data_IF_180374142611
#
_entry.id   IF_180374142611
#
_cell.length_a   1.000
_cell.length_b   1.000
_cell.length_c   1.000
_cell.angle_alpha   90.00
_cell.angle_beta   90.00
_cell.angle_gamma   90.00
#
_symmetry.space_group_name_H-M   'P 1'
#
loop_
_entity.id
_entity.type
_entity.pdbx_description
1 polymer ?
#
# COMPACT_ATOMS: atom_id res chain seq x y z
N UNK A 1 -3.90 -6.25 4.92
CA UNK A 1 -3.41 -6.29 6.16
C UNK A 1 -3.64 -7.82 7.18
N UNK A 2 -3.06 -8.62 7.24
CA UNK A 2 -3.73 -9.98 7.99
C UNK A 2 -2.83 -9.96 8.99
N UNK A 3 -3.38 -10.44 10.19
CA UNK A 3 -3.09 -10.34 11.76
C UNK A 3 -2.08 -9.49 12.30
N UNK A 4 -1.73 -8.48 11.43
CA UNK A 4 -0.91 -6.80 11.90
C UNK A 4 -0.50 -6.85 13.07
N UNK A 5 -1.54 -7.05 14.35
CA UNK A 5 -1.47 -7.02 15.61
C UNK A 5 -0.57 -7.76 16.19
N UNK A 6 0.02 -8.88 15.87
CA UNK A 6 0.74 -9.60 16.47
C UNK A 6 1.97 -9.28 15.79
N UNK A 7 2.67 -8.49 15.22
CA UNK A 7 3.85 -7.46 15.12
C UNK A 7 3.54 -6.44 15.17
N UNK A 8 3.39 -5.56 16.56
CA UNK A 8 2.88 -4.34 16.86
C UNK A 8 4.52 -3.15 16.40
N UNK A 9 4.42 -1.93 15.70
CA UNK A 9 5.21 -1.27 15.45
C UNK A 9 6.25 -0.85 16.67
N UNK A 10 5.72 -0.93 17.56
CA UNK A 10 6.06 -0.60 19.60
C UNK A 10 7.22 -1.55 19.98
N UNK A 11 7.46 -2.94 19.74
CA UNK A 11 8.42 -3.82 19.64
C UNK A 11 9.69 -3.66 19.01
N UNK A 12 9.70 -2.66 18.16
CA UNK A 12 11.06 -2.65 17.28
C UNK A 12 11.46 -0.88 17.76
N UNK A 13 12.73 -0.79 17.88
CA UNK A 13 13.14 0.42 18.25
C UNK A 13 12.72 1.66 17.26
N UNK A 14 13.02 2.92 17.69
CA UNK A 14 12.66 3.94 16.82
C UNK A 14 13.65 3.94 15.72
N UNK A 15 13.34 4.91 14.77
CA UNK A 15 14.13 5.67 13.43
C UNK A 15 14.23 4.77 12.22
N UNK A 16 14.54 5.58 10.87
CA UNK A 16 13.99 4.58 9.59
C UNK A 16 14.45 2.94 9.75
N UNK A 17 15.38 2.62 10.32
CA UNK A 17 16.35 1.42 10.15
C UNK A 17 15.06 0.33 10.91
N UNK A 18 14.83 0.64 11.39
CA UNK A 18 13.86 -0.25 12.78
C UNK A 18 13.07 -0.55 11.82
N UNK A 19 12.00 0.60 11.35
CA UNK A 19 10.69 0.66 10.96
C UNK A 19 10.72 -0.41 9.62
N UNK A 20 11.51 -0.22 8.65
CA UNK A 20 11.81 -0.96 7.32
C UNK A 20 12.32 -2.48 7.89
N UNK A 21 12.75 -2.53 8.76
CA UNK A 21 13.05 -4.28 9.43
C UNK A 21 11.63 -4.64 9.68
N UNK A 22 10.93 -4.14 10.75
CA UNK A 22 9.43 -4.59 10.74
C UNK A 22 8.50 -4.31 9.75
N UNK A 23 8.63 -3.18 8.67
CA UNK A 23 8.13 -3.97 7.74
C UNK A 23 8.02 -4.97 6.80
N UNK A 24 9.22 -5.33 6.67
CA UNK A 24 10.09 -6.46 6.06
C UNK A 24 9.25 -7.66 7.33
N UNK A 25 9.69 -7.70 7.99
CA UNK A 25 9.25 -8.88 9.19
C UNK A 25 7.71 -8.78 8.89
N UNK A 26 7.00 -7.75 8.61
CA UNK A 26 5.44 -7.88 8.39
C UNK A 26 5.05 -8.66 7.11
N UNK A 27 5.49 -8.41 6.35
CA UNK A 27 5.12 -9.16 5.16
C UNK A 27 5.42 -10.05 5.06
N UNK A 28 6.85 -10.82 5.86
CA UNK A 28 6.68 -12.10 5.69
C UNK A 28 6.11 -13.36 6.78
N UNK A 29 5.65 -12.45 7.46
CA UNK A 29 4.28 -12.72 8.47
C UNK A 29 3.16 -13.14 7.77
N UNK A 30 3.08 -12.00 7.24
CA UNK A 30 1.67 -12.42 6.11
C UNK A 30 1.35 -13.53 5.25
N UNK A 31 2.64 -13.09 4.57
CA UNK A 31 2.57 -14.67 2.92
C UNK A 31 3.02 -15.63 4.26
N UNK A 32 3.23 -16.13 5.01
CA UNK A 32 3.13 -17.15 5.74
C UNK A 32 1.76 -17.45 6.15
N UNK A 33 1.14 -16.46 6.77
CA UNK A 33 -0.06 -16.62 7.13
C UNK A 33 -1.40 -16.72 6.07
N UNK A 34 -0.83 -16.13 4.77
CA UNK A 34 -1.57 -16.36 4.05
C UNK A 34 -2.01 -17.48 3.13
N UNK A 35 -0.71 -17.97 2.86
CA UNK A 35 0.41 -19.36 2.25
C UNK A 35 -0.48 -20.61 3.03
N UNK A 36 -0.48 -20.09 4.51
CA UNK A 36 -0.55 -21.20 5.49
C UNK A 36 -1.96 -21.51 5.59
N UNK A 37 -3.23 -20.61 5.05
CA UNK A 37 -4.56 -21.45 4.92
C UNK A 37 -4.76 -21.51 3.63
N UNK A 38 -4.03 -20.91 2.90
CA UNK A 38 -4.09 -21.41 1.53
C UNK A 38 -3.67 -23.11 1.56
N UNK A 39 -3.00 -23.18 1.85
CA UNK A 39 -2.33 -24.41 1.96
C UNK A 39 -3.67 -25.51 2.83
N UNK A 40 -4.14 -25.23 3.65
CA UNK A 40 -4.93 -25.67 4.67
C UNK A 40 -6.22 -25.91 3.77
N UNK A 41 -7.02 -25.17 3.18
CA UNK A 41 -8.26 -25.15 1.71
C UNK A 41 -7.78 -25.89 0.70
N UNK A 42 -6.38 -26.04 0.52
CA UNK A 42 -5.85 -27.34 -0.24
C UNK A 42 -5.83 -26.66 -2.03
N UNK A 43 -5.19 -25.62 -1.90
CA UNK A 43 -4.82 -25.00 -2.91
C UNK A 43 -3.37 -25.48 -3.81
N UNK A 44 -2.72 -25.43 -4.85
CA UNK A 44 -1.77 -25.62 -5.59
C UNK A 44 -0.64 -24.90 -5.07
N UNK A 45 0.36 -25.63 -5.51
CA UNK A 45 2.03 -24.87 -5.22
C UNK A 45 1.96 -23.61 -6.02
N UNK A 46 1.66 -23.69 -7.00
CA UNK A 46 1.96 -22.63 -8.41
C UNK A 46 1.38 -20.93 -7.42
N UNK A 47 -0.19 -21.64 -7.20
CA UNK A 47 -1.29 -20.47 -6.81
C UNK A 47 -0.58 -19.89 -5.04
N UNK A 48 -0.53 -20.64 -4.30
CA UNK A 48 0.29 -20.11 -3.00
C UNK A 48 1.90 -19.33 -3.52
N UNK A 49 2.73 -20.10 -4.31
CA UNK A 49 3.78 -19.13 -4.61
C UNK A 49 3.33 -17.74 -5.49
N UNK A 50 2.38 -17.68 -6.12
CA UNK A 50 2.25 -16.32 -6.91
C UNK A 50 1.59 -15.13 -5.47
N UNK A 51 1.12 -16.31 -5.09
CA UNK A 51 0.25 -14.79 -4.01
C UNK A 51 1.61 -14.68 -2.76
N UNK A 52 2.28 -15.85 -2.21
CA UNK A 52 3.25 -15.48 -1.55
C UNK A 52 4.52 -14.10 -2.55
N UNK A 53 4.64 -14.44 -3.28
CA UNK A 53 5.61 -13.34 -4.25
C UNK A 53 4.92 -12.13 -4.08
N UNK A 54 3.58 -11.72 -4.38
CA UNK A 54 2.67 -10.42 -4.16
C UNK A 54 2.95 -9.93 -3.09
N UNK A 55 2.46 -10.55 -1.94
CA UNK A 55 2.73 -10.20 -0.68
C UNK A 55 4.25 -9.66 -0.29
N UNK A 56 5.24 -10.18 -0.84
CA UNK A 56 6.85 -10.27 -0.17
C UNK A 56 6.93 -8.96 -1.12
N UNK A 57 6.19 -8.46 -2.52
CA UNK A 57 6.38 -7.36 -3.23
C UNK A 57 7.74 -7.60 -3.90
N UNK A 58 8.14 -8.85 -4.13
CA UNK A 58 8.85 -9.34 -5.25
C UNK A 58 8.88 -8.73 -6.31
N UNK A 59 7.35 -8.78 -7.01
CA UNK A 59 7.08 -8.68 -8.56
C UNK A 59 6.44 -7.28 -8.80
N UNK A 60 6.03 -6.68 -7.89
CA UNK A 60 6.44 -4.92 -8.24
C UNK A 60 7.03 -4.66 -9.45
N UNK A 61 5.76 -3.74 -10.28
CA UNK A 61 6.23 -3.23 -11.84
C UNK A 61 6.68 -3.76 -12.37
N UNK A 62 7.19 -5.24 -11.81
CA UNK A 62 7.45 -6.60 -13.06
C UNK A 62 6.45 -7.41 -13.56
N UNK A 63 5.54 -7.37 -13.27
CA UNK A 63 3.83 -7.84 -13.49
C UNK A 63 3.11 -7.40 -13.64
N UNK A 64 2.17 -7.87 -14.30
CA UNK A 64 0.58 -6.97 -14.58
C UNK A 64 0.06 -7.21 -13.16
N UNK A 65 0.05 -8.13 -12.52
CA UNK A 65 -0.82 -8.52 -11.51
C UNK A 65 -0.19 -7.60 -10.46
N UNK A 66 1.61 -7.83 -9.99
CA UNK A 66 2.06 -6.76 -9.19
C UNK A 66 1.38 -5.90 -9.08
N UNK A 67 1.21 -5.07 -10.29
CA UNK A 67 0.97 -3.61 -10.86
C UNK A 67 -0.66 -3.58 -10.15
N UNK A 68 -1.29 -4.44 -10.77
CA UNK A 68 -2.62 -4.22 -10.03
C UNK A 68 -2.78 -4.18 -8.64
N UNK A 69 -2.13 -4.89 -8.14
CA UNK A 69 -2.41 -5.21 -6.20
C UNK A 69 -1.21 -3.82 -5.81
N UNK A 70 -1.02 -3.05 -6.24
CA UNK A 70 0.26 -1.77 -5.61
C UNK A 70 -1.13 -0.87 -5.74
N UNK A 71 -1.57 -0.84 -7.67
CA UNK A 71 -2.79 0.09 -7.88
C UNK A 71 -4.08 0.08 -7.07
N UNK A 72 -4.15 -1.34 -6.47
CA UNK A 72 -5.63 -1.13 -5.32
C UNK A 72 -5.15 -0.92 -3.80
N UNK A 73 -3.61 -1.18 -3.33
CA UNK A 73 -3.21 -0.65 -2.67
C UNK A 73 -3.27 0.80 -2.21
N UNK A 74 -3.09 1.37 -3.42
CA UNK A 74 -2.56 3.16 -3.44
C UNK A 74 -3.96 3.70 -3.23
N UNK A 75 -5.59 2.72 -4.32
CA UNK A 75 -6.52 3.65 -3.98
C UNK A 75 -7.31 3.22 -2.60
N UNK A 76 -6.82 2.41 -2.17
CA UNK A 76 -7.51 1.77 -0.49
C UNK A 76 -6.85 2.97 0.60
N UNK A 77 -5.69 3.44 0.29
CA UNK A 77 -4.71 4.40 0.89
C UNK A 77 -5.02 5.77 0.50
N UNK A 78 -5.49 6.41 -0.53
CA UNK A 78 -6.19 7.44 -0.90
C UNK A 78 -7.59 7.76 -0.35
N UNK A 79 -8.15 6.73 -0.47
CA UNK A 79 -9.80 6.54 -0.05
C UNK A 79 -10.09 6.27 1.24
N UNK A 80 -9.26 5.63 1.81
CA UNK A 80 -10.10 4.94 3.28
C UNK A 80 -8.89 5.77 4.19
N UNK A 81 -7.34 6.17 4.48
CA UNK A 81 -6.41 6.17 4.81
C UNK A 81 -6.29 7.27 5.07
N UNK A 82 -6.32 8.18 3.73
CA UNK A 82 -5.39 9.54 3.70
C UNK A 82 -6.12 10.63 4.58
N UNK A 83 -8.28 10.71 5.01
CA UNK A 83 -8.00 11.47 5.78
C UNK A 83 -7.44 11.47 6.83
N UNK A 84 -7.50 10.44 7.83
CA UNK A 84 -6.71 10.19 8.90
C UNK A 84 -5.13 10.29 9.18
N UNK A 85 -4.59 10.10 8.11
CA UNK A 85 -3.27 10.17 7.61
C UNK A 85 -2.60 11.73 7.81
N UNK A 86 -3.43 12.85 6.69
CA UNK A 86 -3.16 14.12 6.97
C UNK A 86 -3.15 14.50 8.12
N UNK A 87 -4.24 14.18 9.31
CA UNK A 87 -4.26 15.07 10.36
C UNK A 87 -3.07 14.69 11.33
N UNK A 88 -1.47 13.64 10.67
CA UNK A 88 -0.98 13.14 11.35
C UNK A 88 0.52 13.87 11.47
N UNK A 89 0.45 14.67 10.08
CA UNK A 89 1.26 15.79 9.13
C UNK A 89 1.12 16.74 8.61
N UNK A 90 2.16 17.50 8.38
CA UNK A 90 2.31 18.80 7.72
C UNK A 90 1.41 18.01 6.00
N UNK A 91 1.12 19.58 5.74
CA UNK A 91 0.61 19.54 3.98
C UNK A 91 1.92 18.88 3.01
N UNK A 92 2.76 19.47 3.40
CA UNK A 92 4.37 19.02 2.43
C UNK A 92 4.57 17.52 2.52
N UNK A 93 4.51 17.54 3.94
CA UNK A 93 4.40 15.80 3.84
C UNK A 93 3.50 15.15 3.29
N UNK A 94 2.36 15.97 3.27
CA UNK A 94 1.24 14.77 3.13
C UNK A 94 1.42 14.90 1.54
N UNK A 95 1.78 16.02 0.76
CA UNK A 95 1.48 15.82 -0.45
C UNK A 95 2.40 15.48 -1.27
N UNK A 96 3.80 14.91 -0.49
CA UNK A 96 4.94 14.41 -1.25
C UNK A 96 4.61 12.69 -1.12
N UNK A 97 3.84 12.42 -0.02
CA UNK A 97 3.49 11.22 -0.07
C UNK A 97 2.14 10.76 -0.66
N UNK A 98 1.28 11.81 -1.46
CA UNK A 98 0.25 11.69 -2.33
C UNK A 98 1.28 11.52 -3.55
N UNK A 99 2.54 12.09 -4.02
CA UNK A 99 2.65 12.04 -4.91
C UNK A 99 3.30 10.68 -5.58
N UNK A 100 4.16 10.32 -3.91
CA UNK A 100 4.82 9.09 -4.35
C UNK A 100 3.49 7.66 -4.60
N UNK A 101 2.72 8.08 -4.10
CA UNK A 101 1.10 6.90 -4.15
C UNK A 101 1.16 7.28 -5.45
N UNK A 102 0.83 8.57 -5.95
CA UNK A 102 -0.04 8.22 -7.36
C UNK A 102 0.88 7.91 -8.68
N UNK A 103 1.40 9.70 -8.71
CA UNK A 103 2.61 9.72 -9.63
C UNK A 103 3.72 8.87 -9.66
N UNK A 104 4.55 7.84 -8.69
CA UNK A 104 5.39 6.79 -8.64
C UNK A 104 5.16 5.51 -8.79
N UNK A 105 3.86 5.49 -8.09
CA UNK A 105 3.31 3.82 -7.87
C UNK A 105 2.33 3.23 -8.89
N UNK A 106 1.07 4.22 -9.16
CA UNK A 106 0.28 3.53 -9.75
C UNK A 106 0.55 3.76 -11.35
N UNK A 107 -0.15 2.56 -12.03
CA UNK A 107 -0.20 2.95 -13.29
C UNK A 107 -1.07 4.03 -13.90
N UNK A 108 -0.89 4.18 -15.45
CA UNK A 108 -2.28 4.66 -16.06
C UNK A 108 -3.18 4.34 -15.64
N UNK A 109 -4.04 3.00 -15.81
CA UNK A 109 -5.14 2.24 -15.69
C UNK A 109 -5.30 2.75 -13.60
N UNK A 110 -4.34 2.69 -12.81
CA UNK A 110 -4.92 3.00 -11.14
C UNK A 110 -5.02 4.58 -11.09
N UNK A 111 -4.32 5.48 -11.85
CA UNK A 111 -4.18 6.69 -11.94
C UNK A 111 -6.02 7.36 -12.11
N UNK A 112 -6.11 6.56 -13.76
CA UNK A 112 -7.50 6.73 -14.12
C UNK A 112 -8.64 6.72 -12.85
N UNK A 113 -8.29 5.63 -12.16
CA UNK A 113 -9.51 5.06 -11.34
C UNK A 113 -9.64 5.45 -10.15
N UNK A 114 -8.60 6.22 -10.13
CA UNK A 114 -8.33 7.32 -9.16
C UNK A 114 -8.89 8.56 -9.18
N UNK A 115 -8.83 9.13 -10.25
CA UNK A 115 -9.07 10.32 -10.69
C UNK A 115 -10.37 10.58 -10.88
N UNK A 116 -11.63 9.04 -11.13
CA UNK A 116 -13.19 9.24 -10.98
C UNK A 116 -13.63 8.73 -9.85
N UNK A 117 -12.34 8.68 -8.43
CA UNK A 117 -12.40 8.80 -7.50
C UNK A 117 -12.32 10.00 -6.60
N UNK A 118 -11.80 10.69 -7.21
CA UNK A 118 -12.04 11.92 -6.91
C UNK A 118 -12.86 13.21 -6.25
N UNK A 119 -13.99 12.96 -6.38
CA UNK A 119 -15.25 13.60 -6.32
C UNK A 119 -16.11 13.53 -5.22
N UNK A 120 -15.22 12.20 -4.79
CA UNK A 120 -16.07 11.41 -3.18
C UNK A 120 -15.15 11.90 -2.04
N UNK A 121 -13.53 12.30 -2.42
CA UNK A 121 -13.27 12.88 -1.30
C UNK A 121 -13.51 13.81 -0.98
N UNK A 122 -13.24 14.08 0.82
CA UNK A 122 -13.15 15.74 1.09
C UNK A 122 -12.58 16.42 0.59
N UNK A 123 -12.90 18.10 0.75
CA UNK A 123 -12.44 18.85 0.06
C UNK A 123 -10.87 19.08 0.48
N UNK A 124 -10.32 19.06 1.61
CA UNK A 124 -8.60 19.40 2.26
C UNK A 124 -8.39 18.29 1.25
N UNK A 125 -8.92 16.81 1.43
CA UNK A 125 -7.87 15.64 0.84
C UNK A 125 -7.66 15.89 -0.78
N UNK A 126 -8.77 16.44 -1.38
CA UNK A 126 -8.86 16.96 -2.95
C UNK A 126 -8.03 18.18 -3.11
N UNK A 127 -7.65 19.15 -1.95
CA UNK A 127 -6.98 20.33 -2.29
C UNK A 127 -5.46 19.39 -2.29
N UNK A 128 -5.19 18.52 -1.61
CA UNK A 128 -3.72 18.27 -1.24
C UNK A 128 -3.90 17.37 -2.42
N UNK A 129 -4.40 16.21 -2.88
CA UNK A 129 -4.48 15.80 -4.02
C UNK A 129 -4.17 16.54 -5.66
N UNK A 130 -4.91 17.55 -5.56
CA UNK A 130 -4.12 18.75 -6.78
C UNK A 130 -3.09 19.18 -6.34
N UNK A 131 -2.98 19.93 -5.48
CA UNK A 131 -1.49 20.39 -5.13
C UNK A 131 -0.43 19.30 -5.97
N UNK A 132 -0.58 17.85 -5.25
CA UNK A 132 0.17 16.93 -5.30
C UNK A 132 0.79 16.89 -7.04
N UNK A 133 -0.49 16.90 -7.64
CA UNK A 133 -0.72 17.13 -9.09
C UNK A 133 0.59 18.04 -10.08
N UNK A 134 0.32 18.98 -9.60
CA UNK A 134 -0.08 20.59 -10.36
C UNK A 134 1.74 20.66 -10.19
N UNK A 135 2.00 19.88 -9.50
CA UNK A 135 4.32 19.72 -10.03
C UNK A 135 4.46 18.31 -9.77
N UNK A 136 4.08 17.79 -11.06
CA UNK A 136 4.56 16.69 -11.53
C UNK A 136 4.12 16.97 -12.56
#
# INVERSE_FOLDING_TARGET
HVQRWLLPRSEYPEGREAYLRWREDLKKMHANTVTGIMREEGYDAASMERVERMILKLDLKRSEEGQLVEDALCMVFLEHQLPAFRQQYDDDKVVDIIRKTWVRKMSLRGRVAASQFAPMMGDAERALVLRALESS
#
